data_IF_965493478433
#
_entry.id   IF_965493478433
#
_cell.length_a   1.000
_cell.length_b   1.000
_cell.length_c   1.000
_cell.angle_alpha   90.00
_cell.angle_beta   90.00
_cell.angle_gamma   90.00
#
_symmetry.space_group_name_H-M   'P 1'
#
loop_
_entity.id
_entity.type
_entity.pdbx_description
1 polymer ?
#
# COMPACT_ATOMS: atom_id res chain seq x y z
N UNK A 1 -8.68 13.91 -11.73
CA UNK A 1 -9.25 12.94 -13.00
C UNK A 1 -8.78 14.17 -13.86
N UNK A 2 -7.74 14.20 -14.78
CA UNK A 2 -7.23 14.70 -15.39
C UNK A 2 -8.47 15.18 -16.86
N UNK A 3 -9.37 16.04 -17.26
CA UNK A 3 -10.24 16.66 -18.13
C UNK A 3 -9.65 17.18 -18.71
N UNK A 4 -10.02 16.05 -20.14
CA UNK A 4 -9.24 16.74 -21.82
C UNK A 4 -9.90 17.95 -22.08
N UNK A 5 -11.18 18.34 -21.75
CA UNK A 5 -12.18 19.36 -22.44
C UNK A 5 -12.21 20.59 -21.70
N UNK A 6 -12.63 21.74 -22.19
CA UNK A 6 -13.12 22.75 -21.60
C UNK A 6 -13.29 22.60 -20.40
N UNK A 7 -12.95 23.95 -19.38
CA UNK A 7 -13.57 24.12 -17.81
C UNK A 7 -15.20 24.50 -18.24
N UNK A 8 -15.83 25.18 -18.90
CA UNK A 8 -17.07 25.36 -18.96
C UNK A 8 -18.19 23.80 -19.07
N UNK A 9 -17.07 22.93 -20.13
CA UNK A 9 -17.90 21.75 -20.19
C UNK A 9 -17.51 20.53 -18.94
N UNK A 10 -16.32 21.10 -17.78
CA UNK A 10 -16.09 20.58 -16.59
C UNK A 10 -17.57 20.82 -15.53
N UNK A 11 -17.59 21.95 -15.98
CA UNK A 11 -18.89 22.89 -14.99
C UNK A 11 -20.05 21.86 -15.18
N UNK A 12 -20.45 22.25 -16.51
CA UNK A 12 -21.47 21.77 -17.18
C UNK A 12 -21.88 20.13 -16.37
N UNK A 13 -20.79 19.43 -16.53
CA UNK A 13 -20.66 17.81 -16.35
C UNK A 13 -21.03 17.66 -14.51
N UNK A 14 -20.72 18.38 -13.46
CA UNK A 14 -20.41 18.33 -12.13
C UNK A 14 -22.03 18.86 -12.02
N UNK A 15 -22.52 19.81 -12.62
CA UNK A 15 -23.97 20.07 -12.36
C UNK A 15 -24.83 19.60 -12.89
N UNK A 16 -24.84 18.62 -13.78
CA UNK A 16 -25.60 17.34 -14.00
C UNK A 16 -25.75 16.37 -13.08
N UNK A 17 -24.55 15.78 -12.44
CA UNK A 17 -24.42 15.32 -11.98
C UNK A 17 -25.28 15.57 -10.17
N UNK A 18 -25.18 16.88 -9.59
CA UNK A 18 -25.51 16.92 -8.77
C UNK A 18 -27.13 17.27 -9.05
N UNK A 19 -27.77 17.35 -10.01
CA UNK A 19 -29.05 17.28 -10.12
C UNK A 19 -29.04 15.66 -10.48
N UNK A 20 -28.75 15.01 -10.53
CA UNK A 20 -29.81 13.58 -10.83
C UNK A 20 -29.25 13.09 -9.52
N UNK A 21 -28.33 12.93 -8.42
CA UNK A 21 -28.24 12.54 -6.94
C UNK A 21 -29.34 12.80 -6.31
N UNK A 22 -29.60 11.69 -5.27
CA UNK A 22 -30.77 11.86 -4.27
C UNK A 22 -30.14 13.48 -3.44
N UNK A 23 -30.92 13.82 -2.47
CA UNK A 23 -30.57 14.57 -1.90
C UNK A 23 -30.01 14.46 -0.79
N UNK A 24 -30.05 13.44 -0.58
CA UNK A 24 -28.61 12.56 0.44
C UNK A 24 -27.29 12.43 0.50
N UNK A 25 -26.89 12.63 -1.19
CA UNK A 25 -25.84 12.67 -1.51
C UNK A 25 -25.24 14.21 -2.30
N UNK A 26 -24.54 14.48 -1.56
CA UNK A 26 -23.82 16.04 -2.06
C UNK A 26 -22.40 15.78 -2.84
N UNK A 27 -22.59 16.23 -4.35
CA UNK A 27 -21.09 16.49 -4.76
C UNK A 27 -20.02 17.40 -4.33
N UNK A 28 -18.81 17.55 -4.49
CA UNK A 28 -17.87 18.25 -3.96
C UNK A 28 -16.70 18.31 -5.07
N UNK A 29 -16.50 19.21 -6.12
CA UNK A 29 -15.69 19.53 -7.02
C UNK A 29 -14.37 20.25 -6.29
N UNK A 30 -12.91 20.05 -7.01
CA UNK A 30 -12.24 21.07 -6.95
C UNK A 30 -11.15 20.94 -8.23
N UNK A 31 -10.91 21.88 -8.76
CA UNK A 31 -10.57 22.20 -9.66
C UNK A 31 -9.41 22.74 -10.42
N UNK A 32 -8.35 22.80 -10.77
CA UNK A 32 -6.85 23.50 -10.92
C UNK A 32 -6.40 23.58 -11.89
N UNK A 33 -5.87 24.46 -12.58
CA UNK A 33 -5.18 24.46 -14.46
C UNK A 33 -3.82 23.88 -13.71
N UNK A 34 -3.28 23.63 -12.83
CA UNK A 34 -1.86 23.83 -12.34
C UNK A 34 -1.91 22.47 -11.43
N UNK A 35 -2.70 22.65 -10.39
CA UNK A 35 -2.08 21.35 -9.53
C UNK A 35 -3.73 21.23 -8.94
N UNK A 36 -3.61 19.56 -8.86
CA UNK A 36 -4.86 18.91 -8.22
C UNK A 36 -4.33 17.94 -7.04
N UNK A 37 -5.12 17.91 -6.56
CA UNK A 37 -5.08 16.74 -4.98
C UNK A 37 -6.02 15.42 -5.47
N UNK A 38 -5.62 14.28 -5.69
CA UNK A 38 -6.86 12.80 -6.07
C UNK A 38 -5.77 11.62 -5.04
N UNK A 39 -7.04 11.29 -4.17
CA UNK A 39 -6.58 10.17 -3.23
C UNK A 39 -4.89 10.48 -2.07
N UNK A 40 -3.86 9.85 -2.73
CA UNK A 40 -2.39 10.32 -2.16
C UNK A 40 -1.59 10.97 -2.44
N UNK A 41 -1.96 11.64 -4.36
CA UNK A 41 -1.39 11.80 -5.21
C UNK A 41 -1.59 13.54 -5.53
N UNK A 42 -0.36 14.28 -5.64
CA UNK A 42 -0.56 15.66 -5.75
C UNK A 42 -0.11 15.63 -7.56
N UNK A 43 -0.79 16.38 -8.30
CA UNK A 43 -0.38 15.85 -9.37
C UNK A 43 -0.26 17.56 -10.11
N UNK A 44 0.52 17.96 -10.88
CA UNK A 44 1.08 19.37 -11.15
C UNK A 44 1.72 19.37 -12.53
N UNK A 45 1.08 20.38 -13.19
CA UNK A 45 1.64 20.62 -14.90
C UNK A 45 2.82 21.30 -14.12
N UNK A 46 4.44 20.78 -14.57
CA UNK A 46 5.35 21.65 -14.17
C UNK A 46 6.40 22.08 -15.65
N UNK A 47 6.27 22.97 -16.54
CA UNK A 47 7.04 22.86 -18.01
C UNK A 47 6.49 22.07 -18.90
N UNK A 48 5.43 21.78 -19.39
CA UNK A 48 3.96 21.15 -19.89
C UNK A 48 4.52 19.48 -19.43
N UNK A 49 5.15 19.26 -18.87
CA UNK A 49 4.72 17.87 -18.19
C UNK A 49 4.27 17.33 -16.67
N UNK A 50 3.79 16.45 -16.77
CA UNK A 50 3.31 16.05 -15.13
C UNK A 50 4.15 15.58 -14.12
N UNK A 51 4.06 16.61 -12.91
CA UNK A 51 4.69 15.61 -12.31
C UNK A 51 4.14 15.27 -10.75
N UNK A 52 4.34 14.45 -10.24
CA UNK A 52 3.39 13.60 -9.24
C UNK A 52 4.19 13.62 -8.22
N UNK A 53 3.42 13.89 -6.90
CA UNK A 53 4.10 13.84 -5.47
C UNK A 53 2.99 13.17 -4.26
N UNK A 54 3.30 12.88 -3.69
CA UNK A 54 2.96 12.24 -1.96
C UNK A 54 2.06 13.45 -1.63
N UNK A 55 0.49 13.70 -1.46
CA UNK A 55 -0.49 14.34 -0.95
C UNK A 55 -0.76 13.29 0.61
N UNK A 56 -0.69 14.34 1.75
CA UNK A 56 -0.92 13.47 2.88
C UNK A 56 -2.01 14.70 3.47
N UNK A 57 -2.94 13.94 3.87
CA UNK A 57 -3.88 15.15 4.01
C UNK A 57 -3.93 15.66 6.01
N UNK A 58 -4.39 16.64 5.74
CA UNK A 58 -3.68 17.47 7.01
C UNK A 58 -4.11 17.07 8.21
N UNK A 59 -5.62 16.00 8.42
CA UNK A 59 -5.32 15.01 9.52
C UNK A 59 -4.65 14.04 9.42
N UNK A 60 -3.61 13.57 9.03
CA UNK A 60 -3.20 12.09 9.06
C UNK A 60 -2.39 12.37 9.93
N UNK A 61 -2.47 11.17 11.01
CA UNK A 61 -1.75 11.05 12.14
C UNK A 61 -0.71 10.11 12.01
N UNK A 62 -0.39 8.83 10.68
CA UNK A 62 0.20 8.33 10.38
C UNK A 62 0.46 7.38 11.24
N UNK A 63 -0.33 6.83 11.77
CA UNK A 63 -0.66 5.58 12.85
C UNK A 63 -0.01 4.42 12.13
N UNK A 64 1.09 4.24 12.08
CA UNK A 64 1.23 2.97 11.63
C UNK A 64 1.42 1.38 12.82
N UNK A 65 1.22 0.50 12.45
CA UNK A 65 1.26 -0.73 13.37
C UNK A 65 2.55 -0.54 14.43
N UNK A 66 2.31 -0.53 15.95
CA UNK A 66 3.22 -0.50 16.55
C UNK A 66 3.73 -2.04 16.80
N UNK A 67 4.82 -2.86 16.78
CA UNK A 67 6.26 -3.87 16.13
C UNK A 67 5.51 -4.76 17.58
N UNK A 68 5.18 -4.49 19.35
CA UNK A 68 4.47 -4.81 19.95
C UNK A 68 3.52 -5.13 19.61
N UNK A 69 2.30 -4.79 19.01
CA UNK A 69 1.28 -5.28 18.83
C UNK A 69 0.54 -6.62 18.35
N UNK A 70 -0.13 -6.98 18.62
CA UNK A 70 -0.76 -8.80 18.48
C UNK A 70 -1.09 -9.04 17.27
N UNK A 71 0.15 -8.65 16.59
CA UNK A 71 -0.02 -8.51 14.72
C UNK A 71 1.13 -9.61 14.22
N UNK A 72 1.50 -10.30 13.49
CA UNK A 72 2.41 -11.20 13.00
C UNK A 72 3.65 -10.07 13.33
N UNK A 73 4.55 -10.30 13.19
CA UNK A 73 6.10 -10.02 13.09
C UNK A 73 6.25 -9.43 11.45
N UNK A 74 5.51 -10.19 10.76
CA UNK A 74 5.80 -9.83 9.59
C UNK A 74 4.75 -8.55 8.69
N UNK A 75 4.30 -8.70 9.34
CA UNK A 75 2.99 -7.36 9.16
C UNK A 75 3.98 -6.34 9.42
N UNK A 76 4.18 -6.01 10.55
CA UNK A 76 5.66 -4.92 10.96
C UNK A 76 6.20 -4.66 10.50
N UNK A 77 7.20 -5.82 10.25
CA UNK A 77 8.56 -5.36 9.34
C UNK A 77 8.21 -5.08 8.33
N UNK A 78 7.39 -5.69 7.41
CA UNK A 78 7.16 -4.71 5.73
C UNK A 78 6.58 -3.29 5.81
N UNK A 79 6.02 -3.07 6.92
CA UNK A 79 5.58 -1.57 6.54
C UNK A 79 6.73 -0.41 6.13
N UNK A 80 7.80 -0.20 6.77
CA UNK A 80 8.94 0.69 6.16
C UNK A 80 8.97 0.71 4.98
N UNK A 81 8.97 -1.23 4.62
CA UNK A 81 9.40 -0.93 2.62
C UNK A 81 8.40 -1.07 1.87
N UNK A 82 7.19 -1.24 2.28
CA UNK A 82 6.01 -1.24 1.12
C UNK A 82 5.50 0.21 1.43
N UNK A 83 5.88 1.01 2.34
CA UNK A 83 5.27 2.66 2.07
C UNK A 83 6.71 3.19 1.69
N UNK A 84 7.96 2.94 1.83
CA UNK A 84 8.86 3.75 0.95
C UNK A 84 8.57 2.89 -0.72
N UNK A 85 8.25 2.04 -1.29
CA UNK A 85 7.51 1.62 -2.26
C UNK A 85 6.32 2.41 -2.80
N UNK A 86 5.76 2.84 -1.53
CA UNK A 86 4.71 3.66 -2.21
C UNK A 86 4.94 4.88 -2.25
N UNK A 87 5.74 5.44 -1.58
CA UNK A 87 6.13 6.75 -2.44
C UNK A 87 7.64 6.98 -3.37
N UNK A 88 8.43 6.08 -3.90
CA UNK A 88 9.00 5.51 -5.03
C UNK A 88 7.93 5.46 -6.25
N UNK A 89 6.50 5.28 -6.04
CA UNK A 89 5.63 4.92 -7.34
C UNK A 89 5.33 6.62 -7.59
N UNK A 90 4.93 6.91 -6.44
CA UNK A 90 4.06 8.07 -6.23
C UNK A 90 5.22 9.17 -7.22
N UNK A 91 6.29 9.80 -6.15
CA UNK A 91 6.89 10.91 -6.18
C UNK A 91 7.81 10.87 -7.72
N UNK A 92 7.55 11.65 -8.78
CA UNK A 92 8.40 11.80 -9.60
C UNK A 92 9.33 12.19 -9.75
N UNK A 93 9.86 12.89 -8.69
CA UNK A 93 11.59 13.83 -8.14
C UNK A 93 11.90 12.43 -6.99
N UNK A 94 12.91 12.89 -7.10
CA UNK A 94 14.15 12.01 -6.09
C UNK A 94 14.44 12.97 -4.99
N UNK A 95 14.45 14.16 -5.54
CA UNK A 95 14.40 15.37 -4.17
C UNK A 95 12.77 15.32 -2.96
N UNK A 96 11.93 14.58 -4.01
CA UNK A 96 10.49 14.58 -3.06
C UNK A 96 10.42 13.00 -2.25
N UNK A 97 10.93 11.76 -3.68
CA UNK A 97 11.34 10.86 -2.71
C UNK A 97 12.26 10.69 -1.40
N UNK A 98 13.35 11.58 -0.99
CA UNK A 98 13.92 11.56 -0.16
C UNK A 98 13.27 12.79 0.92
N UNK A 99 12.60 13.88 0.86
CA UNK A 99 11.76 14.31 1.35
C UNK A 99 10.88 13.57 2.08
N UNK A 100 10.22 13.01 1.35
CA UNK A 100 8.79 12.33 1.71
C UNK A 100 9.68 11.21 2.51
N UNK A 101 10.63 9.82 2.47
CA UNK A 101 11.38 8.88 2.97
C UNK A 101 11.66 9.41 4.39
N UNK A 102 12.65 10.95 4.63
CA UNK A 102 12.79 11.04 5.38
C UNK A 102 11.24 11.65 6.73
N UNK A 103 10.64 11.89 6.14
CA UNK A 103 9.25 12.26 6.80
C UNK A 103 8.59 10.70 7.66
N UNK A 104 8.70 10.03 6.74
CA UNK A 104 8.58 8.69 6.93
C UNK A 104 9.25 7.40 7.88
N UNK A 105 10.65 7.90 8.09
CA UNK A 105 11.56 7.44 8.98
C UNK A 105 11.74 8.22 10.25
N UNK A 106 10.97 9.16 10.18
CA UNK A 106 11.03 9.50 11.93
C UNK A 106 9.30 9.44 12.50
N UNK A 107 8.81 9.38 11.32
CA UNK A 107 7.02 8.78 12.00
C UNK A 107 7.31 7.38 12.59
N UNK A 108 7.74 6.41 11.61
CA UNK A 108 8.39 5.01 11.86
C UNK A 108 9.29 5.16 13.35
N UNK A 109 10.06 5.79 13.67
CA UNK A 109 10.99 5.98 14.53
C UNK A 109 10.17 6.47 15.92
N UNK A 110 9.38 7.13 16.19
CA UNK A 110 8.34 7.44 16.90
C UNK A 110 7.04 6.48 17.12
N UNK A 111 6.95 5.20 16.35
CA UNK A 111 6.35 4.38 16.49
C UNK A 111 7.19 2.68 16.73
N UNK A 112 8.39 3.26 17.28
CA UNK A 112 9.05 1.99 18.14
C UNK A 112 9.71 1.36 17.07
N UNK A 113 10.21 1.65 15.61
CA UNK A 113 10.96 0.80 14.66
C UNK A 113 12.19 0.82 14.60
N UNK A 114 12.68 -0.34 14.42
CA UNK A 114 14.74 -0.30 14.46
C UNK A 114 15.04 0.82 13.28
N UNK A 115 16.06 1.31 13.64
CA UNK A 115 16.38 2.23 12.88
C UNK A 115 17.15 1.53 11.44
N UNK A 116 17.87 0.47 11.78
CA UNK A 116 18.63 0.01 10.31
C UNK A 116 17.56 -0.57 9.76
N UNK A 117 16.20 -1.27 10.35
CA UNK A 117 15.43 -1.91 9.09
C UNK A 117 14.61 -1.01 8.47
N UNK A 118 14.71 0.02 8.89
CA UNK A 118 14.10 1.59 8.67
C UNK A 118 15.12 2.10 6.98
N UNK A 119 16.23 2.06 7.56
CA UNK A 119 17.32 2.72 6.52
C UNK A 119 17.68 1.54 5.27
N UNK A 120 17.50 -0.66 6.33
CA UNK A 120 17.81 -0.90 4.81
C UNK A 120 16.67 -1.09 3.99
N UNK A 121 15.68 -0.81 4.49
CA UNK A 121 13.82 -0.17 3.60
C UNK A 121 13.92 0.96 3.02
N UNK A 122 14.55 1.74 2.90
CA UNK A 122 14.38 2.83 2.19
C UNK A 122 15.63 3.17 1.17
N UNK A 123 16.57 2.48 1.30
CA UNK A 123 17.41 2.05 0.39
C UNK A 123 17.35 1.24 -0.46
N UNK A 124 16.89 -0.19 0.00
CA UNK A 124 15.95 -1.02 -0.81
C UNK A 124 15.07 -0.65 -2.26
N UNK A 125 14.08 0.40 -1.81
CA UNK A 125 13.05 1.21 -2.23
C UNK A 125 13.68 2.04 -3.63
N UNK A 126 14.46 2.75 -2.56
CA UNK A 126 15.65 3.75 -3.87
C UNK A 126 16.22 2.68 -4.78
N UNK A 127 16.82 1.76 -4.71
CA UNK A 127 17.40 1.30 -5.71
C UNK A 127 16.48 0.25 -6.59
N UNK A 128 15.34 0.27 -6.02
CA UNK A 128 14.48 -0.11 -7.44
C UNK A 128 13.65 1.22 -8.32
N UNK A 129 14.00 0.76 -9.40
CA UNK A 129 13.37 1.77 -10.75
C UNK A 129 12.05 1.77 -10.41
N UNK A 130 11.81 3.25 -10.59
CA UNK A 130 10.19 3.70 -10.76
C UNK A 130 9.16 3.24 -11.75
N UNK A 131 9.92 2.96 -13.24
CA UNK A 131 9.71 2.06 -14.00
C UNK A 131 8.54 0.59 -13.27
N UNK A 132 9.78 0.23 -13.28
CA UNK A 132 9.54 -1.08 -12.79
C UNK A 132 7.99 -0.71 -11.41
N UNK A 133 8.02 -0.37 -10.56
CA UNK A 133 7.24 -0.13 -9.97
C UNK A 133 6.25 -0.11 -10.22
N UNK A 134 5.91 0.46 -11.23
CA UNK A 134 4.78 1.16 -12.05
C UNK A 134 4.40 -0.16 -12.63
N UNK A 135 4.57 -0.38 -13.20
CA UNK A 135 4.29 -2.47 -13.94
C UNK A 135 3.28 -2.97 -13.25
N UNK A 136 2.49 -3.30 -14.08
CA UNK A 136 1.59 -4.60 -13.70
C UNK A 136 2.12 -5.78 -13.39
N UNK A 137 2.21 -6.54 -12.51
CA UNK A 137 2.94 -8.17 -12.13
C UNK A 137 1.49 -8.67 -11.82
N UNK A 138 1.22 -9.32 -13.34
CA UNK A 138 -0.02 -10.44 -13.23
C UNK A 138 0.82 -11.42 -12.04
N UNK A 139 0.00 -11.72 -10.92
CA UNK A 139 -0.31 -12.52 -10.23
C UNK A 139 -0.12 -14.30 -11.23
N UNK A 140 0.66 -15.28 -11.38
CA UNK A 140 0.58 -16.42 -11.61
C UNK A 140 -0.49 -17.00 -10.82
N UNK A 141 -1.46 -17.43 -10.62
CA UNK A 141 -2.55 -18.05 -10.09
C UNK A 141 -2.32 -19.81 -10.20
N UNK A 142 -1.65 -20.17 -9.78
CA UNK A 142 -1.07 -21.84 -10.29
C UNK A 142 -1.51 -22.43 -8.84
N UNK A 143 -2.68 -22.56 -8.27
CA UNK A 143 -2.99 -22.92 -6.67
C UNK A 143 -4.68 -23.87 -6.74
N UNK A 144 -5.00 -25.15 -7.30
CA UNK A 144 -5.98 -26.00 -6.77
C UNK A 144 -5.55 -26.13 -4.94
N UNK A 145 -5.30 -25.16 -4.32
CA UNK A 145 -4.77 -25.28 -2.85
C UNK A 145 -6.27 -24.46 -2.40
N UNK A 146 -6.51 -25.31 -1.39
CA UNK A 146 -7.33 -25.29 -0.28
C UNK A 146 -6.39 -24.47 1.05
N UNK A 147 -6.76 -23.09 1.25
CA UNK A 147 -5.80 -22.45 2.35
C UNK A 147 -6.28 -23.31 3.98
N UNK A 148 -5.25 -23.34 5.06
CA UNK A 148 -6.08 -23.16 6.40
C UNK A 148 -5.72 -21.91 6.58
N UNK A 149 -6.65 -20.89 6.98
CA UNK A 149 -6.98 -19.67 7.74
C UNK A 149 -7.01 -19.73 9.42
N UNK A 150 -5.94 -19.06 10.11
CA UNK A 150 -6.10 -19.03 11.67
C UNK A 150 -5.81 -17.70 12.21
N UNK A 151 -6.58 -17.34 13.34
CA UNK A 151 -6.32 -16.17 13.80
C UNK A 151 -5.04 -16.31 14.03
N UNK A 152 -4.33 -14.96 13.93
CA UNK A 152 -3.08 -15.26 15.07
C UNK A 152 -2.46 -14.46 16.28
N UNK A 153 -2.26 -15.09 17.19
CA UNK A 153 -2.38 -14.51 18.68
C UNK A 153 -0.82 -15.40 19.28
N UNK A 154 0.08 -14.16 19.81
CA UNK A 154 1.06 -14.07 20.21
C UNK A 154 1.67 -15.50 21.17
N UNK A 155 0.65 -15.72 22.14
CA UNK A 155 0.62 -16.87 22.92
C UNK A 155 0.39 -18.23 22.22
N UNK A 156 0.19 -18.21 20.90
CA UNK A 156 -0.13 -19.74 20.00
C UNK A 156 1.66 -20.17 19.76
N UNK A 157 1.50 -21.33 19.83
CA UNK A 157 3.11 -21.86 19.35
C UNK A 157 2.95 -21.65 17.72
N UNK A 158 4.27 -21.79 17.35
CA UNK A 158 4.11 -21.56 15.63
C UNK A 158 3.38 -22.55 14.59
N UNK A 159 2.15 -22.32 14.64
CA UNK A 159 1.00 -23.57 13.79
C UNK A 159 1.97 -24.21 12.73
N UNK A 160 2.30 -23.00 11.34
CA UNK A 160 2.64 -23.39 10.27
C UNK A 160 4.22 -24.40 10.68
N UNK A 161 4.96 -24.31 11.82
CA UNK A 161 5.87 -25.03 12.26
C UNK A 161 5.41 -26.42 12.94
N UNK A 162 4.14 -26.85 13.57
CA UNK A 162 3.39 -27.32 14.44
C UNK A 162 3.06 -28.17 12.96
N UNK A 163 2.15 -27.72 12.41
CA UNK A 163 1.56 -28.48 11.30
C UNK A 163 2.37 -29.25 10.40
N UNK A 164 3.75 -28.05 9.90
CA UNK A 164 4.85 -28.78 9.35
C UNK A 164 5.37 -30.53 9.75
N UNK A 165 5.36 -30.28 11.04
CA UNK A 165 5.73 -31.40 11.98
C UNK A 165 4.85 -32.42 11.72
N UNK A 166 3.82 -32.66 11.95
CA UNK A 166 2.99 -33.60 12.36
C UNK A 166 1.80 -34.27 10.98
N UNK A 167 2.57 -33.15 10.24
CA UNK A 167 1.83 -33.31 7.93
C UNK A 167 1.37 -35.13 8.41
N UNK A 168 2.01 -35.81 8.58
CA UNK A 168 2.51 -37.04 8.14
C UNK A 168 0.93 -37.63 9.30
N UNK A 169 0.44 -37.48 10.25
CA UNK A 169 -0.46 -37.84 10.85
C UNK A 169 -1.80 -37.66 10.37
N UNK A 170 -2.26 -36.51 9.62
CA UNK A 170 -2.87 -35.67 8.70
C UNK A 170 -3.51 -36.66 7.85
N UNK A 171 -3.44 -37.72 7.57
CA UNK A 171 -4.34 -38.48 6.49
C UNK A 171 -4.47 -38.34 5.23
N UNK A 172 -3.53 -37.95 4.29
CA UNK A 172 -3.57 -37.84 3.32
C UNK A 172 -2.59 -36.74 2.39
N UNK A 173 -2.15 -36.82 1.33
CA UNK A 173 -0.54 -35.76 1.39
C UNK A 173 -0.68 -34.88 0.69
N UNK A 174 -1.74 -33.71 0.86
CA UNK A 174 -2.20 -32.63 0.09
C UNK A 174 -2.41 -31.65 1.29
N UNK A 175 -1.59 -31.29 2.22
CA UNK A 175 -1.35 -30.37 2.97
C UNK A 175 -0.04 -29.66 3.20
N UNK A 176 0.08 -28.54 2.15
CA UNK A 176 1.64 -27.37 2.23
C UNK A 176 0.93 -26.52 3.01
N UNK A 177 2.04 -25.67 3.57
CA UNK A 177 2.10 -24.77 3.97
C UNK A 177 2.57 -23.72 3.09
N UNK A 178 2.04 -22.55 2.76
CA UNK A 178 2.59 -21.40 1.79
C UNK A 178 2.50 -20.05 3.03
N UNK A 179 3.81 -18.94 2.37
CA UNK A 179 3.48 -17.53 2.63
C UNK A 179 2.60 -16.87 2.15
N UNK A 180 1.18 -16.65 2.63
CA UNK A 180 0.36 -15.71 2.01
C UNK A 180 0.05 -13.86 2.70
N UNK A 181 0.28 -13.08 2.20
CA UNK A 181 0.16 -12.03 2.91
C UNK A 181 -1.07 -11.47 3.46
N UNK A 182 -2.72 -12.32 3.67
CA UNK A 182 -2.95 -13.15 4.50
C UNK A 182 -3.07 -14.44 4.66
N UNK A 183 -3.16 -14.63 5.82
CA UNK A 183 -2.86 -15.87 6.74
C UNK A 183 -3.44 -16.77 5.90
N UNK A 184 -2.36 -17.84 5.62
CA UNK A 184 -2.99 -19.06 4.52
C UNK A 184 -1.99 -19.38 4.74
N UNK A 185 -2.09 -20.95 5.23
CA UNK A 185 -1.28 -22.16 4.58
C UNK A 185 -1.58 -22.63 3.32
N UNK A 186 -0.65 -22.74 2.40
CA UNK A 186 -1.34 -24.01 1.11
C UNK A 186 -0.98 -24.62 0.56
N UNK A 187 -1.84 -26.31 -0.14
CA UNK A 187 -1.43 -27.27 -0.01
C UNK A 187 -2.01 -28.02 -1.39
N UNK A 188 -1.24 -28.81 -2.39
CA UNK A 188 -1.37 -29.52 -3.19
C UNK A 188 -0.25 -29.69 -4.36
N UNK A 189 -0.51 -30.68 -5.25
CA UNK A 189 -0.96 -32.25 -4.76
C UNK A 189 0.11 -33.18 -4.63
#
# INVERSE_FOLDING_TARGET
MIWPYGEDSLIFFFGKHQFVSPQTIKFTADSSKVSVHFLDTTVTIESGSLKTDLFNKPPDKHNYLLPSSCYPPFCTRNIPYSQSLRIKRICSSETDFKIHTNELSSHLRIRQYHQGSIENAIKKARDTLRSETLTHKTRQSNSNRVPLVTEYHPGLPPLAKVIRKHLHKLGSPKVYLSRCPRYCLFASP
#
